data_IF_222284445737
#
_entry.id   IF_222284445737
#
_cell.length_a   1.000
_cell.length_b   1.000
_cell.length_c   1.000
_cell.angle_alpha   90.00
_cell.angle_beta   90.00
_cell.angle_gamma   90.00
#
_symmetry.space_group_name_H-M   'P 1'
#
loop_
_entity.id
_entity.type
_entity.pdbx_description
1 polymer ?
#
# COMPACT_ATOMS: atom_id res chain seq x y z
N UNK A 1 -1.17 -3.85 6.67
CA UNK A 1 -0.54 -3.86 5.00
C UNK A 1 1.52 -3.64 5.08
N UNK A 2 1.84 -3.29 5.45
CA UNK A 2 3.54 -3.33 5.61
C UNK A 2 3.53 -4.90 5.65
N UNK A 3 3.18 -5.67 6.61
CA UNK A 3 2.95 -7.40 6.93
C UNK A 3 3.24 -7.55 6.09
N UNK A 4 1.89 -7.43 5.17
CA UNK A 4 1.85 -8.57 4.02
C UNK A 4 2.76 -7.80 2.62
N UNK A 5 3.47 -6.94 2.96
CA UNK A 5 4.16 -7.14 1.92
C UNK A 5 5.91 -7.97 2.68
N UNK A 6 5.74 -8.20 3.41
CA UNK A 6 7.14 -8.28 4.27
C UNK A 6 6.92 -10.48 4.07
N UNK A 7 5.55 -10.49 4.22
CA UNK A 7 5.04 -11.79 4.27
C UNK A 7 5.01 -12.02 2.59
N UNK A 8 5.61 -11.64 1.59
CA UNK A 8 4.92 -11.42 0.31
C UNK A 8 3.92 -11.58 0.22
N UNK A 9 2.91 -11.75 0.67
CA UNK A 9 1.02 -11.77 0.46
C UNK A 9 0.73 -10.50 -0.34
N UNK A 10 1.46 -9.38 -0.30
CA UNK A 10 0.75 -8.41 -1.00
C UNK A 10 1.95 -8.02 -1.68
N UNK A 11 1.31 -8.39 -3.61
CA UNK A 11 2.08 -8.19 -4.62
C UNK A 11 1.59 -6.99 -5.63
N UNK A 12 0.31 -6.43 -5.31
CA UNK A 12 -0.48 -5.51 -6.20
C UNK A 12 -0.67 -4.79 -5.06
N UNK A 13 -0.82 -3.66 -5.77
CA UNK A 13 -1.61 -1.94 -5.02
C UNK A 13 -2.44 -1.14 -6.11
N UNK A 14 -3.52 -0.71 -5.74
CA UNK A 14 -4.17 0.22 -6.49
C UNK A 14 -4.04 1.49 -5.89
N UNK A 15 -3.85 2.39 -6.47
CA UNK A 15 -4.32 3.86 -6.93
C UNK A 15 -5.50 4.64 -7.38
N UNK A 16 -6.25 5.29 -6.77
CA UNK A 16 -6.56 7.03 -7.85
C UNK A 16 -6.23 6.94 -8.44
N UNK A 17 -6.51 6.80 -9.58
CA UNK A 17 -6.28 8.26 -10.70
C UNK A 17 -6.65 9.61 -10.37
N UNK A 18 -5.63 10.60 -10.05
CA UNK A 18 -5.63 12.26 -9.72
C UNK A 18 -5.87 13.06 -10.68
N UNK A 19 -6.74 13.59 -10.77
CA UNK A 19 -6.45 14.44 -12.38
C UNK A 19 -6.51 15.76 -11.83
N UNK A 20 -6.19 16.64 -12.34
CA UNK A 20 -5.54 16.99 -13.78
C UNK A 20 -4.63 16.18 -14.01
N UNK A 21 -4.40 14.98 -15.04
CA UNK A 21 -3.69 14.20 -15.90
C UNK A 21 -2.66 15.79 -16.37
N UNK A 22 -1.12 15.43 -16.39
CA UNK A 22 -0.55 16.12 -17.62
C UNK A 22 0.65 15.02 -18.64
N UNK A 23 0.44 15.22 -19.50
CA UNK A 23 1.54 14.45 -20.42
C UNK A 23 1.63 15.42 -21.69
N UNK A 24 3.13 15.46 -21.50
CA UNK A 24 3.90 15.95 -22.58
C UNK A 24 3.21 17.37 -23.10
N UNK A 25 2.91 18.16 -21.82
CA UNK A 25 2.05 19.34 -22.28
C UNK A 25 0.60 19.62 -22.73
N UNK A 26 -0.32 18.41 -22.60
CA UNK A 26 -1.77 18.13 -22.75
C UNK A 26 -2.02 18.24 -21.28
N UNK A 27 -2.89 18.66 -21.13
CA UNK A 27 -4.04 18.65 -19.66
C UNK A 27 -5.03 18.33 -20.03
N UNK A 28 -5.46 16.87 -19.66
CA UNK A 28 -5.80 16.26 -19.60
C UNK A 28 -6.67 16.36 -17.92
N UNK A 29 -8.23 17.14 -18.67
CA UNK A 29 -8.71 17.19 -17.50
C UNK A 29 -9.96 16.16 -16.79
N UNK A 30 -10.45 16.74 -15.93
CA UNK A 30 -11.52 15.73 -15.53
C UNK A 30 -12.54 15.60 -16.26
N UNK A 31 -12.67 15.24 -17.24
CA UNK A 31 -14.16 14.90 -17.79
C UNK A 31 -14.62 13.72 -17.38
N UNK A 32 -15.94 13.13 -17.28
CA UNK A 32 -16.78 12.16 -17.39
C UNK A 32 -16.30 10.95 -18.36
N UNK A 33 -15.56 10.89 -18.41
CA UNK A 33 -14.02 10.13 -19.31
C UNK A 33 -14.72 8.63 -19.40
N UNK A 34 -15.47 8.45 -20.31
CA UNK A 34 -16.25 6.39 -19.80
C UNK A 34 -14.56 6.01 -20.52
N UNK A 35 -13.60 6.70 -20.86
CA UNK A 35 -12.28 5.96 -21.19
C UNK A 35 -11.19 5.47 -20.08
N UNK A 36 -10.06 5.12 -20.10
CA UNK A 36 -9.21 5.37 -19.08
C UNK A 36 -8.68 6.14 -19.61
N UNK A 37 -7.51 6.45 -18.96
CA UNK A 37 -6.47 7.68 -18.93
C UNK A 37 -5.30 6.98 -19.67
N UNK A 38 -4.62 7.55 -20.40
CA UNK A 38 -3.50 7.00 -21.55
C UNK A 38 -2.46 6.22 -20.35
N UNK A 39 -1.77 5.32 -20.36
CA UNK A 39 -0.72 4.50 -19.59
C UNK A 39 0.37 5.55 -19.54
N UNK A 40 0.55 6.35 -20.70
CA UNK A 40 1.70 6.89 -20.03
C UNK A 40 1.50 8.36 -19.51
N UNK A 41 0.16 8.52 -18.98
CA UNK A 41 -0.22 9.57 -17.57
C UNK A 41 0.65 9.03 -15.98
N UNK A 42 0.88 7.54 -16.34
CA UNK A 42 1.21 6.58 -14.87
C UNK A 42 2.31 7.72 -14.32
N UNK A 43 2.03 8.16 -13.12
CA UNK A 43 3.58 8.51 -13.01
C UNK A 43 5.13 7.98 -12.58
N UNK A 44 4.33 6.36 -12.83
CA UNK A 44 5.61 5.30 -12.29
C UNK A 44 5.82 4.68 -13.97
N UNK A 45 7.10 4.14 -14.01
CA UNK A 45 7.20 3.16 -15.21
C UNK A 45 7.85 1.81 -14.91
N UNK A 46 7.49 0.57 -15.64
CA UNK A 46 7.85 -0.28 -15.22
C UNK A 46 9.34 -0.42 -15.06
N UNK A 47 9.54 -1.31 -14.10
CA UNK A 47 11.53 -1.52 -13.25
C UNK A 47 11.68 -0.62 -12.50
N UNK A 48 10.74 0.94 -12.23
CA UNK A 48 11.28 1.49 -11.27
C UNK A 48 10.82 1.34 -9.38
N UNK A 49 12.02 1.67 -8.92
CA UNK A 49 12.14 1.13 -7.64
C UNK A 49 11.29 1.81 -6.87
N UNK A 50 10.39 1.81 -5.84
CA UNK A 50 9.75 2.08 -4.77
C UNK A 50 10.37 1.68 -3.40
N UNK A 51 10.06 2.58 -2.32
CA UNK A 51 10.43 2.25 -1.00
C UNK A 51 9.12 2.15 -0.36
N UNK A 52 8.77 1.45 0.26
CA UNK A 52 7.80 2.03 1.51
C UNK A 52 8.05 2.37 2.66
N UNK A 53 7.12 3.11 3.24
CA UNK A 53 7.13 3.59 4.12
C UNK A 53 6.94 3.13 5.39
N UNK A 54 7.66 3.08 6.78
CA UNK A 54 6.76 2.43 8.08
C UNK A 54 6.98 3.47 9.28
N UNK A 55 5.95 2.89 10.17
CA UNK A 55 5.91 4.25 11.38
C UNK A 55 7.03 3.06 11.88
N UNK A 56 8.36 4.35 12.75
CA UNK A 56 9.71 4.09 13.21
C UNK A 56 9.83 5.04 14.62
N UNK A 57 10.49 4.47 15.12
CA UNK A 57 12.11 5.28 16.20
C UNK A 57 12.71 4.80 16.02
N UNK A 58 13.72 5.86 16.61
CA UNK A 58 15.32 5.95 16.74
C UNK A 58 15.00 5.25 18.60
N UNK A 59 16.21 4.08 18.34
CA UNK A 59 16.34 3.31 19.64
C UNK A 59 17.73 3.14 19.98
N UNK A 60 18.18 3.23 21.00
CA UNK A 60 19.47 3.26 21.60
C UNK A 60 19.58 1.02 22.17
N UNK A 61 20.46 0.97 22.52
CA UNK A 61 21.05 -0.55 22.54
C UNK A 61 21.73 -0.40 24.53
N UNK A 62 21.85 -0.90 25.02
CA UNK A 62 22.58 -0.84 26.62
C UNK A 62 23.74 -1.36 26.26
N UNK A 63 24.72 -0.07 26.06
CA UNK A 63 26.25 -0.44 26.09
C UNK A 63 26.88 -0.37 24.99
N UNK A 64 26.23 0.39 24.06
CA UNK A 64 25.81 1.09 22.63
C UNK A 64 25.81 2.51 22.22
N UNK A 65 27.18 3.31 21.72
CA UNK A 65 26.75 4.37 21.14
C UNK A 65 25.73 4.89 20.27
N UNK A 66 25.99 3.68 19.64
CA UNK A 66 25.01 3.79 17.94
C UNK A 66 23.56 4.08 18.54
N UNK A 67 22.54 4.76 17.67
CA UNK A 67 21.24 4.44 17.41
C UNK A 67 20.62 3.54 16.10
N UNK A 68 20.08 3.20 16.61
CA UNK A 68 19.33 2.15 15.29
C UNK A 68 17.51 2.48 15.18
N UNK A 69 17.05 2.11 13.92
CA UNK A 69 15.74 2.22 13.47
C UNK A 69 14.89 1.11 13.79
N UNK A 70 13.85 1.29 14.75
CA UNK A 70 13.14 -0.13 14.83
C UNK A 70 11.76 0.51 14.09
N UNK A 71 11.04 -0.67 13.79
CA UNK A 71 9.79 -0.34 13.06
C UNK A 71 8.70 -1.15 13.46
N UNK A 72 7.44 -0.31 13.99
CA UNK A 72 6.26 -1.20 14.44
C UNK A 72 5.99 -2.42 14.19
N UNK A 73 5.73 -2.52 12.12
CA UNK A 73 5.36 -4.10 11.74
C UNK A 73 6.55 -4.92 12.78
N UNK A 74 7.60 -4.42 13.55
CA UNK A 74 8.78 -5.51 14.16
C UNK A 74 9.87 -5.65 12.94
N UNK A 75 10.95 -5.83 13.38
CA UNK A 75 12.24 -5.89 13.25
C UNK A 75 13.08 -4.79 13.15
N UNK A 76 14.48 -4.49 13.24
CA UNK A 76 15.14 -3.66 13.40
C UNK A 76 15.59 -3.91 12.18
N UNK A 77 16.36 -2.36 11.98
CA UNK A 77 17.40 -2.60 10.50
C UNK A 77 18.37 -3.57 10.93
N UNK A 78 19.70 -3.91 9.72
CA UNK A 78 20.27 -5.05 9.69
C UNK A 78 21.09 -4.94 10.96
N UNK A 79 21.92 -4.12 11.62
CA UNK A 79 22.81 -4.33 13.17
C UNK A 79 21.87 -4.41 14.31
N UNK A 80 20.99 -4.47 14.20
CA UNK A 80 20.20 -5.09 15.54
C UNK A 80 19.52 -6.68 15.68
N UNK A 81 19.76 -7.54 14.49
CA UNK A 81 20.18 -8.68 14.54
C UNK A 81 20.11 -9.60 15.83
N UNK A 82 20.78 -9.02 16.49
CA UNK A 82 21.29 -9.81 17.96
C UNK A 82 20.94 -9.23 19.73
N UNK A 83 20.10 -9.30 19.50
CA UNK A 83 19.60 -8.22 20.94
C UNK A 83 18.39 -8.61 20.96
N UNK A 84 18.49 -8.76 22.67
CA UNK A 84 17.12 -9.40 23.60
C UNK A 84 16.48 -8.12 23.40
N UNK A 85 15.21 -8.11 23.43
CA UNK A 85 14.23 -7.53 22.75
C UNK A 85 14.02 -6.35 24.46
N UNK A 86 14.45 -7.11 25.04
CA UNK A 86 14.12 -6.23 26.71
C UNK A 86 15.87 -4.85 27.16
N UNK A 87 16.52 -5.20 25.88
CA UNK A 87 17.70 -4.70 26.23
C UNK A 87 17.87 -3.01 25.23
N UNK A 88 16.46 -2.98 24.42
CA UNK A 88 16.13 -2.01 23.44
C UNK A 88 15.56 -0.57 24.26
N UNK A 89 16.14 0.38 24.12
CA UNK A 89 15.87 1.54 25.22
C UNK A 89 15.33 2.66 23.62
N UNK A 90 13.75 3.03 23.72
CA UNK A 90 13.77 4.03 23.10
C UNK A 90 14.12 4.98 23.12
N UNK A 91 14.86 5.50 22.41
CA UNK A 91 14.73 7.83 22.35
C UNK A 91 13.92 8.32 21.96
N UNK A 92 13.23 7.80 20.93
CA UNK A 92 11.92 9.04 20.62
C UNK A 92 10.85 8.12 20.50
N UNK A 93 9.50 8.96 20.49
CA UNK A 93 8.03 8.46 20.71
C UNK A 93 8.11 7.79 18.92
N UNK A 94 7.35 6.94 18.60
CA UNK A 94 6.82 6.41 17.15
C UNK A 94 6.49 7.75 16.50
N UNK A 95 7.29 7.52 15.17
CA UNK A 95 7.35 9.02 14.10
C UNK A 95 5.82 7.89 13.01
N UNK A 96 5.16 8.73 13.00
CA UNK A 96 4.07 8.10 11.45
C UNK A 96 5.15 8.32 10.57
N UNK A 97 4.77 7.46 9.50
CA UNK A 97 5.34 6.69 7.91
C UNK A 97 5.90 7.92 7.11
N UNK A 98 4.60 8.94 7.08
CA UNK A 98 4.88 9.85 6.17
C UNK A 98 6.31 10.50 6.88
N UNK A 99 6.80 10.50 8.06
CA UNK A 99 7.82 11.36 8.48
C UNK A 99 9.17 10.53 8.19
N UNK A 100 9.00 9.17 7.60
CA UNK A 100 10.26 8.32 7.26
C UNK A 100 11.23 9.00 6.14
N UNK A 101 12.41 8.80 6.96
CA UNK A 101 13.32 9.25 5.46
C UNK A 101 14.12 8.23 4.80
N UNK A 102 14.17 8.44 3.49
CA UNK A 102 14.41 7.36 2.22
C UNK A 102 15.98 6.49 3.22
N UNK A 103 16.71 6.90 3.65
CA UNK A 103 17.89 6.10 4.63
C UNK A 103 17.62 4.93 5.14
N UNK A 104 16.20 5.02 5.95
CA UNK A 104 15.79 4.00 7.17
C UNK A 104 15.04 3.11 6.21
N UNK A 105 14.88 3.03 4.32
CA UNK A 105 14.11 2.38 4.24
C UNK A 105 14.67 0.99 4.11
N UNK A 106 13.90 -0.19 4.49
CA UNK A 106 14.54 -1.07 4.31
C UNK A 106 13.60 -2.72 3.53
N UNK A 107 12.47 -2.13 2.87
CA UNK A 107 11.99 -2.34 2.00
C UNK A 107 11.51 -1.84 0.52
N UNK A 108 12.02 -2.43 0.09
CA UNK A 108 12.02 -2.09 -1.85
C UNK A 108 11.09 -2.98 -3.06
N UNK A 109 10.30 -2.31 -3.42
CA UNK A 109 9.62 -2.76 -4.59
C UNK A 109 9.72 -2.45 -5.91
N UNK A 110 10.23 -3.39 -6.51
CA UNK A 110 10.19 -3.08 -8.18
C UNK A 110 9.01 -3.37 -8.85
N UNK A 111 8.13 -2.27 -9.34
CA UNK A 111 7.41 -2.34 -10.52
C UNK A 111 7.54 -3.60 -11.48
N UNK A 112 6.20 -4.34 -11.86
CA UNK A 112 6.66 -5.16 -12.96
C UNK A 112 5.49 -5.30 -13.67
N UNK A 113 4.34 -4.49 -13.44
CA UNK A 113 3.68 -4.26 -14.78
C UNK A 113 2.21 -3.24 -13.66
N UNK A 114 2.34 -2.47 -15.02
CA UNK A 114 1.54 -1.21 -14.72
C UNK A 114 0.09 -1.33 -15.77
N UNK A 115 -1.07 -1.34 -14.52
CA UNK A 115 -2.49 -1.42 -15.88
C UNK A 115 -3.56 -0.09 -15.07
N UNK A 116 -4.55 -0.03 -15.68
CA UNK A 116 -5.81 1.03 -15.76
C UNK A 116 -6.74 0.21 -15.56
N UNK A 117 -7.63 0.33 -14.53
CA UNK A 117 -8.93 -0.70 -14.50
C UNK A 117 -9.81 0.58 -13.82
N UNK A 118 -11.46 0.15 -13.34
CA UNK A 118 -12.04 0.80 -12.61
C UNK A 118 -11.77 -0.12 -11.68
N UNK A 119 -12.02 0.61 -10.26
CA UNK A 119 -11.86 0.32 -8.92
C UNK A 119 -12.95 -0.74 -8.80
N UNK A 120 -14.03 -1.18 -9.20
CA UNK A 120 -14.75 -2.24 -9.22
C UNK A 120 -15.01 -3.61 -9.79
N UNK A 121 -13.72 -3.26 -11.19
CA UNK A 121 -13.26 -4.28 -11.53
C UNK A 121 -12.83 -4.86 -10.99
N UNK A 122 -12.05 -5.29 -9.84
CA UNK A 122 -10.87 -5.72 -8.82
C UNK A 122 -11.93 -7.55 -8.90
N UNK A 123 -11.01 -8.30 -9.02
CA UNK A 123 -11.46 -10.27 -8.94
C UNK A 123 -10.77 -10.36 -7.78
N UNK A 124 -10.91 -11.58 -7.32
CA UNK A 124 -10.77 -12.48 -6.24
C UNK A 124 -9.00 -12.51 -5.57
N UNK A 125 -8.89 -12.69 -6.72
CA UNK A 125 -7.16 -13.22 -6.76
C UNK A 125 -6.45 -11.44 -6.33
N UNK A 126 -6.51 -10.29 -7.20
CA UNK A 126 -6.45 -9.15 -7.18
C UNK A 126 -6.37 -8.97 -5.30
N UNK A 127 -7.77 -9.31 -5.05
CA UNK A 127 -7.92 -9.02 -3.72
C UNK A 127 -7.02 -9.22 -2.97
N UNK A 128 -7.03 -10.84 -3.50
CA UNK A 128 -5.71 -11.62 -2.32
C UNK A 128 -4.54 -10.95 -2.46
N UNK A 129 -3.91 -10.44 -3.66
CA UNK A 129 -2.28 -9.76 -4.16
C UNK A 129 -2.83 -8.44 -3.22
N UNK A 130 -3.45 -7.70 -3.25
CA UNK A 130 -3.83 -6.54 -2.40
C UNK A 130 -3.42 -6.77 -1.22
N UNK A 131 -3.00 -7.89 -0.58
CA UNK A 131 -2.83 -8.57 1.05
C UNK A 131 -3.58 -8.30 1.59
N UNK A 132 -4.75 -8.71 1.45
CA UNK A 132 -6.10 -8.57 2.03
C UNK A 132 -5.98 -10.05 3.26
N UNK A 133 -6.01 -10.10 4.30
CA UNK A 133 -5.69 -11.45 5.02
C UNK A 133 -6.67 -11.88 5.69
N UNK A 134 -7.90 -11.22 5.49
CA UNK A 134 -9.36 -11.20 6.39
C UNK A 134 -10.51 -11.52 5.50
N UNK A 135 -10.68 -12.57 5.26
CA UNK A 135 -11.84 -13.37 4.40
C UNK A 135 -13.31 -13.02 4.98
N UNK A 136 -13.75 -11.63 4.63
CA UNK A 136 -15.41 -11.03 4.79
C UNK A 136 -16.44 -11.60 4.74
N UNK A 137 -17.28 -12.32 5.45
CA UNK A 137 -18.34 -12.21 3.95
C UNK A 137 -19.10 -11.11 3.98
N UNK A 138 -20.11 -11.33 3.46
CA UNK A 138 -21.05 -9.89 2.98
C UNK A 138 -21.77 -9.55 4.46
N UNK A 139 -22.19 -10.16 4.95
CA UNK A 139 -22.97 -9.96 6.54
C UNK A 139 -22.11 -9.36 7.57
N UNK A 140 -20.56 -9.78 7.58
CA UNK A 140 -19.54 -9.68 8.48
C UNK A 140 -19.04 -7.92 7.77
N UNK A 141 -19.16 -7.59 6.35
CA UNK A 141 -18.64 -6.44 5.90
C UNK A 141 -20.08 -5.27 6.08
N UNK A 142 -21.56 -5.65 5.81
CA UNK A 142 -22.61 -5.47 6.25
C UNK A 142 -22.87 -4.26 8.23
N UNK A 143 -21.90 -5.94 8.66
CA UNK A 143 -22.05 -5.15 10.34
C UNK A 143 -21.16 -4.07 10.46
N UNK A 144 -20.08 -3.94 9.88
CA UNK A 144 -18.80 -3.12 10.20
C UNK A 144 -18.88 -1.91 9.38
N UNK A 145 -19.84 -1.41 8.73
CA UNK A 145 -19.75 -0.54 7.89
C UNK A 145 -21.09 0.45 8.07
N UNK A 146 -21.75 0.22 8.61
CA UNK A 146 -23.31 0.62 9.09
C UNK A 146 -24.45 0.75 7.97
N UNK A 147 -23.65 0.22 6.55
CA UNK A 147 -24.11 0.57 5.17
C UNK A 147 -25.42 -0.15 5.45
N UNK A 148 -26.61 0.58 5.20
CA UNK A 148 -27.85 0.43 4.67
C UNK A 148 -27.94 -0.64 3.49
N UNK A 149 -29.26 -0.50 3.22
CA UNK A 149 -29.06 -0.82 1.48
C UNK A 149 -28.31 -1.18 0.49
N UNK A 150 -27.23 -1.65 0.90
CA UNK A 150 -26.18 -0.76 -0.64
C UNK A 150 -26.23 -2.21 -1.30
N UNK A 151 -26.64 -2.17 -2.82
CA UNK A 151 -26.45 -3.20 -3.40
C UNK A 151 -24.79 -3.47 -4.06
N UNK A 152 -24.24 -3.72 -3.37
CA UNK A 152 -22.88 -4.55 -3.86
C UNK A 152 -23.31 -5.65 -4.94
N UNK A 153 -22.38 -5.14 -6.34
CA UNK A 153 -22.49 -5.71 -7.41
C UNK A 153 -21.91 -7.41 -6.67
N UNK A 154 -22.82 -8.11 -7.33
CA UNK A 154 -22.62 -9.64 -6.94
C UNK A 154 -22.42 -10.20 -8.42
N UNK A 155 -21.50 -11.70 -8.23
CA UNK A 155 -21.19 -11.87 -6.87
C UNK A 155 -19.36 -11.41 -6.81
N UNK A 156 -19.84 -11.03 -5.53
CA UNK A 156 -18.15 -10.88 -5.08
C UNK A 156 -17.69 -12.28 -3.41
N UNK A 157 -16.62 -12.41 -3.65
CA UNK A 157 -15.87 -13.51 -3.06
C UNK A 157 -15.81 -12.87 -1.36
N UNK A 158 -15.29 -13.67 -0.82
CA UNK A 158 -14.79 -12.62 0.45
C UNK A 158 -13.04 -12.00 0.74
N UNK A 159 -12.44 -12.08 -0.11
CA UNK A 159 -11.48 -11.32 -0.48
C UNK A 159 -11.75 -9.76 -1.10
N UNK A 160 -12.87 -10.08 -2.10
CA UNK A 160 -13.62 -8.79 -2.72
C UNK A 160 -13.96 -7.77 -1.62
N UNK A 161 -14.69 -8.54 -0.18
CA UNK A 161 -15.07 -7.85 0.81
C UNK A 161 -14.22 -7.05 1.56
N UNK A 162 -13.54 -8.28 1.88
CA UNK A 162 -12.30 -7.74 2.79
C UNK A 162 -11.41 -6.67 1.74
N UNK A 163 -11.33 -6.56 0.82
CA UNK A 163 -10.69 -5.52 0.29
C UNK A 163 -11.47 -4.13 0.08
N UNK A 164 -12.91 -4.82 -0.23
CA UNK A 164 -13.63 -3.24 -0.19
C UNK A 164 -13.74 -2.41 1.52
N UNK A 165 -13.73 -3.36 2.72
CA UNK A 165 -13.44 -3.10 4.06
C UNK A 165 -12.33 -1.81 4.17
N UNK A 166 -10.91 -2.12 3.56
CA UNK A 166 -9.83 -1.57 3.32
C UNK A 166 -10.12 -0.37 2.95
N UNK A 167 -10.73 -0.64 1.36
CA UNK A 167 -10.74 0.24 0.67
C UNK A 167 -12.18 1.66 1.49
N UNK A 168 -12.78 1.26 1.93
CA UNK A 168 -13.68 1.86 2.62
C UNK A 168 -13.13 2.94 4.00
N UNK A 169 -12.05 2.53 4.11
CA UNK A 169 -11.42 2.68 5.50
C UNK A 169 -10.66 3.41 5.35
N UNK A 170 -9.72 3.54 4.21
CA UNK A 170 -8.54 4.22 3.45
C UNK A 170 -9.24 5.30 2.74
N UNK A 171 -10.50 5.20 2.12
CA UNK A 171 -10.73 6.35 0.83
C UNK A 171 -12.54 6.75 0.92
N UNK A 172 -13.06 6.34 1.91
CA UNK A 172 -14.20 6.13 2.44
C UNK A 172 -15.25 5.27 1.52
N UNK A 173 -16.25 5.25 1.49
CA UNK A 173 -16.90 4.32 0.70
C UNK A 173 -18.20 5.00 -0.47
N UNK A 174 -18.01 6.69 -0.15
CA UNK A 174 -18.62 6.96 -1.37
C UNK A 174 -17.71 6.86 -2.59
N UNK A 175 -16.25 6.86 -2.18
CA UNK A 175 -15.16 6.42 -3.67
C UNK A 175 -15.71 5.28 -4.13
N UNK A 176 -15.84 4.22 -3.43
CA UNK A 176 -15.92 3.36 -4.09
C UNK A 176 -17.72 2.76 -4.95
N UNK A 177 -18.14 4.07 -4.83
CA UNK A 177 -19.56 3.79 -5.31
C UNK A 177 -19.06 4.87 -6.64
N UNK A 178 -18.62 5.87 -6.58
CA UNK A 178 -17.81 6.41 -7.60
C UNK A 178 -16.85 5.93 -8.81
N UNK A 179 -16.64 4.52 -8.53
CA UNK A 179 -15.86 3.54 -8.85
C UNK A 179 -14.67 4.56 -10.00
N UNK A 180 -13.87 5.24 -9.69
CA UNK A 180 -13.01 5.91 -10.05
C UNK A 180 -11.79 4.84 -10.97
N UNK A 181 -11.06 5.24 -11.97
CA UNK A 181 -9.64 4.52 -12.09
C UNK A 181 -8.97 4.59 -11.64
N UNK A 182 -8.08 3.43 -11.22
CA UNK A 182 -7.27 3.19 -10.53
C UNK A 182 -5.74 2.61 -11.76
N UNK A 183 -4.76 3.07 -11.12
CA UNK A 183 -3.52 2.51 -11.86
C UNK A 183 -3.09 1.20 -10.70
N UNK A 184 -3.27 0.07 -11.17
CA UNK A 184 -2.68 -0.80 -10.66
C UNK A 184 -1.57 -1.26 -11.17
N UNK A 185 -0.51 -1.26 -9.93
CA UNK A 185 1.07 -1.78 -10.24
C UNK A 185 1.30 -3.06 -9.03
N UNK A 186 1.78 -3.76 -10.17
CA UNK A 186 2.14 -5.47 -9.37
C UNK A 186 3.70 -4.84 -9.60
N UNK A 187 4.02 -5.86 -8.34
CA UNK A 187 5.46 -5.25 -7.50
C UNK A 187 6.27 -6.78 -7.48
N UNK A 188 7.39 -6.87 -7.22
CA UNK A 188 8.44 -8.09 -6.72
C UNK A 188 9.16 -6.97 -5.26
N UNK A 189 9.03 -7.52 -4.18
CA UNK A 189 10.11 -7.25 -2.89
C UNK A 189 11.30 -7.62 -4.13
N UNK A 190 12.64 -6.47 -3.72
CA UNK A 190 13.87 -6.89 -3.83
C UNK A 190 14.70 -6.20 -3.12
N UNK A 191 15.93 -6.70 -3.07
CA UNK A 191 17.10 -5.86 -2.05
C UNK A 191 17.24 -4.35 -2.65
N UNK A 192 17.52 -3.87 -1.18
CA UNK A 192 18.14 -2.71 -1.25
C UNK A 192 19.22 -2.66 -2.50
N UNK A 193 18.68 -1.35 -3.98
CA UNK A 193 19.90 -1.66 -4.98
C UNK A 193 20.96 -0.73 -4.40
N UNK A 194 22.13 -0.64 -4.93
CA UNK A 194 23.80 -0.15 -4.60
C UNK A 194 23.29 1.27 -4.86
N UNK A 195 22.58 1.58 -6.21
CA UNK A 195 22.72 3.14 -6.25
C UNK A 195 21.72 3.73 -5.94
N UNK A 196 20.53 3.35 -5.10
CA UNK A 196 19.35 3.54 -4.08
C UNK A 196 19.91 4.94 -3.61
N UNK A 197 19.79 5.92 -4.21
CA UNK A 197 20.15 7.15 -2.91
C UNK A 197 18.88 8.14 -2.34
#
# INVERSE_FOLDING_TARGET
MVQAILEAKKTQTRRVVKYPLQVKGWHISIGESENPPPIECCPYEIGDVLWARETFRKVSHYGFEDSFIEYKSGGNNAHCKIVDEDQIIPMDKWKPSIHMPKDYARIFLKIKSIRVERLQQINGSDAEQEGVADKLSYSDFKMMEGLGDWKIPRPFNNYQFGFLAIWCKLYRCENWLENPFVWVYEFEKIEKPLDFK
#
